data_IF_479449751703
#
_entry.id   IF_479449751703
#
_cell.length_a   1.000
_cell.length_b   1.000
_cell.length_c   1.000
_cell.angle_alpha   90.00
_cell.angle_beta   90.00
_cell.angle_gamma   90.00
#
_symmetry.space_group_name_H-M   'P 1'
#
loop_
_entity.id
_entity.type
_entity.pdbx_description
1 polymer ?
#
# COMPACT_ATOMS: atom_id res chain seq x y z
N UNK A 1 -12.69 81.98 -51.00
CA UNK A 1 -12.48 83.57 -50.18
C UNK A 1 -12.23 82.99 -49.00
N UNK A 2 -10.79 83.51 -48.52
CA UNK A 2 -9.98 84.17 -47.78
C UNK A 2 -10.67 85.07 -46.69
N UNK A 3 -10.39 85.20 -45.48
CA UNK A 3 -8.85 85.54 -45.09
C UNK A 3 -8.67 84.57 -43.63
N UNK A 4 -7.22 84.52 -43.28
CA UNK A 4 -6.42 84.51 -42.87
C UNK A 4 -6.76 85.45 -41.10
N UNK A 5 -6.69 84.97 -39.93
CA UNK A 5 -5.72 86.03 -39.33
C UNK A 5 -4.52 84.99 -37.84
N UNK A 6 -3.89 85.16 -37.44
CA UNK A 6 -3.23 84.77 -36.54
C UNK A 6 -2.80 86.19 -35.84
N UNK A 7 -2.82 86.17 -34.55
CA UNK A 7 -1.20 86.53 -34.02
C UNK A 7 -1.46 85.75 -32.70
N UNK A 8 -0.03 85.66 -32.35
CA UNK A 8 0.97 85.65 -31.52
C UNK A 8 0.96 85.30 -29.76
N UNK A 9 2.13 84.58 -29.89
CA UNK A 9 3.21 84.55 -28.91
C UNK A 9 2.87 84.55 -27.09
N UNK A 10 3.13 83.26 -26.22
CA UNK A 10 3.33 83.68 -24.72
C UNK A 10 4.13 82.33 -24.45
N UNK A 11 5.70 82.63 -24.31
CA UNK A 11 6.40 81.88 -24.04
C UNK A 11 6.07 81.49 -22.36
N UNK A 12 5.58 80.43 -21.95
CA UNK A 12 6.13 80.18 -20.18
C UNK A 12 6.79 78.93 -19.98
N UNK A 13 7.84 79.01 -19.57
CA UNK A 13 8.83 78.18 -19.22
C UNK A 13 8.09 76.67 -18.32
N UNK A 14 7.74 76.27 -18.29
CA UNK A 14 6.82 74.96 -17.57
C UNK A 14 8.70 73.95 -17.09
N UNK A 15 8.75 73.94 -15.93
CA UNK A 15 10.01 73.03 -15.13
C UNK A 15 8.70 71.76 -15.10
N UNK A 16 9.01 70.91 -16.05
CA UNK A 16 8.75 69.55 -15.73
C UNK A 16 9.88 68.75 -14.57
N UNK A 17 9.34 68.31 -13.46
CA UNK A 17 9.78 68.16 -12.71
C UNK A 17 9.67 66.38 -12.70
N UNK A 18 10.31 65.56 -13.19
CA UNK A 18 10.76 63.70 -13.54
C UNK A 18 10.53 63.67 -11.90
N UNK A 19 9.45 62.88 -11.38
CA UNK A 19 9.51 62.41 -10.43
C UNK A 19 9.60 60.99 -10.69
N UNK A 20 10.59 59.81 -10.76
CA UNK A 20 11.10 58.82 -10.95
C UNK A 20 10.54 58.61 -9.63
N UNK A 21 9.17 57.47 -10.06
CA UNK A 21 8.99 56.48 -9.43
C UNK A 21 9.64 55.47 -8.93
N UNK A 22 10.19 54.67 -8.50
CA UNK A 22 11.09 53.94 -8.03
C UNK A 22 10.02 52.93 -7.40
N UNK A 23 9.49 51.94 -8.99
CA UNK A 23 8.56 50.84 -8.40
C UNK A 23 9.76 49.66 -7.52
N UNK A 24 9.63 49.54 -6.46
CA UNK A 24 10.19 48.38 -5.58
C UNK A 24 9.30 47.36 -5.47
N UNK A 25 9.58 46.51 -6.50
CA UNK A 25 8.73 44.93 -6.85
C UNK A 25 9.35 44.35 -5.35
N UNK A 26 8.33 44.31 -4.51
CA UNK A 26 8.50 43.64 -3.47
C UNK A 26 8.24 42.09 -3.79
N UNK A 27 9.21 41.20 -4.21
CA UNK A 27 8.82 39.90 -4.78
C UNK A 27 8.53 39.14 -3.54
N UNK A 28 7.54 39.07 -3.01
CA UNK A 28 6.57 38.11 -1.85
C UNK A 28 7.02 36.99 -2.46
N UNK A 29 8.04 36.14 -1.83
CA UNK A 29 8.24 34.38 -2.26
C UNK A 29 7.59 34.23 -1.17
N UNK A 30 6.38 33.34 -1.63
CA UNK A 30 5.42 32.75 -0.46
C UNK A 30 7.07 31.79 0.00
N UNK A 31 6.69 31.87 1.34
CA UNK A 31 7.37 30.65 1.89
C UNK A 31 7.63 29.49 1.71
N UNK A 32 8.31 29.05 1.33
CA UNK A 32 8.56 27.08 0.96
C UNK A 32 8.08 26.71 1.58
N UNK A 33 6.61 26.11 1.53
CA UNK A 33 6.39 24.73 2.88
C UNK A 33 7.29 24.83 3.75
N UNK A 34 7.56 24.24 4.57
CA UNK A 34 8.44 23.67 5.83
C UNK A 34 8.16 22.32 5.48
N UNK A 35 9.16 21.63 4.90
CA UNK A 35 9.09 20.32 5.15
C UNK A 35 8.38 19.50 6.46
N UNK A 36 7.13 18.97 6.79
CA UNK A 36 6.67 18.61 8.04
C UNK A 36 7.33 17.38 8.76
N UNK A 37 8.73 16.62 7.70
CA UNK A 37 9.38 15.77 8.44
C UNK A 37 10.67 16.60 8.89
N UNK A 38 11.23 17.51 8.40
CA UNK A 38 12.65 17.96 8.75
C UNK A 38 13.35 18.22 10.02
N UNK A 39 12.30 18.59 11.04
CA UNK A 39 12.42 18.75 12.22
C UNK A 39 12.85 17.35 12.54
N UNK A 40 12.07 16.33 12.36
CA UNK A 40 12.14 14.92 12.85
C UNK A 40 13.60 14.12 12.40
N UNK A 41 13.75 14.40 11.04
CA UNK A 41 14.52 14.13 10.35
C UNK A 41 16.04 14.63 11.36
N UNK A 42 15.97 15.72 11.19
CA UNK A 42 17.80 16.14 12.00
C UNK A 42 17.41 15.64 13.73
N UNK A 43 16.50 14.90 14.09
CA UNK A 43 16.42 14.23 15.42
C UNK A 43 16.80 13.19 15.27
N UNK A 44 16.88 11.97 14.24
CA UNK A 44 17.03 11.13 14.10
C UNK A 44 18.12 10.63 13.74
N UNK A 45 18.86 12.10 12.79
CA UNK A 45 19.97 11.98 12.59
C UNK A 45 21.12 12.08 13.88
N UNK A 46 20.57 12.68 14.79
CA UNK A 46 21.07 13.10 16.12
C UNK A 46 21.27 11.78 16.88
N UNK A 47 20.05 10.77 16.73
CA UNK A 47 20.24 9.43 17.66
C UNK A 47 21.24 8.06 16.63
N UNK A 48 21.99 9.10 16.17
CA UNK A 48 22.39 8.08 15.31
C UNK A 48 22.54 7.51 14.19
N UNK A 49 21.71 8.25 13.12
CA UNK A 49 20.65 7.80 11.77
C UNK A 49 20.90 6.57 11.59
N UNK A 50 20.34 5.63 12.68
CA UNK A 50 20.28 4.25 12.16
C UNK A 50 18.54 3.84 12.07
N UNK A 51 17.99 2.89 10.98
CA UNK A 51 16.92 2.36 11.14
C UNK A 51 16.92 0.63 11.37
N UNK A 52 17.17 0.34 12.28
CA UNK A 52 16.57 -1.65 12.33
C UNK A 52 15.41 -1.91 11.72
N UNK A 53 14.75 -1.94 10.50
CA UNK A 53 14.04 -2.49 9.98
C UNK A 53 13.85 -4.12 9.94
N UNK A 54 12.77 -4.23 10.75
CA UNK A 54 11.67 -5.93 10.57
C UNK A 54 10.82 -6.14 9.60
N UNK A 55 11.10 -6.43 8.22
CA UNK A 55 9.68 -6.37 7.74
C UNK A 55 9.86 -7.66 6.25
N UNK A 56 9.28 -8.70 6.12
CA UNK A 56 8.88 -9.04 4.75
C UNK A 56 8.37 -8.69 3.85
N UNK A 57 9.41 -8.12 3.26
CA UNK A 57 9.45 -7.42 1.92
C UNK A 57 9.83 -8.35 0.61
N UNK A 58 8.91 -8.36 -0.47
CA UNK A 58 9.19 -8.49 -1.46
C UNK A 58 10.68 -8.08 -2.06
N UNK A 59 11.57 -9.04 -2.86
CA UNK A 59 13.07 -8.89 -3.31
C UNK A 59 12.84 -7.39 -3.95
N UNK A 60 11.90 -7.09 -4.84
CA UNK A 60 12.12 -5.36 -5.40
C UNK A 60 11.73 -4.74 -4.24
N UNK A 61 10.72 -4.61 -3.49
CA UNK A 61 10.34 -3.35 -2.54
C UNK A 61 11.57 -3.22 -1.49
N UNK A 62 12.15 -4.56 -0.98
CA UNK A 62 13.38 -4.74 -0.15
C UNK A 62 14.58 -3.79 -0.84
N UNK A 63 14.61 -3.53 -2.53
CA UNK A 63 15.98 -2.64 -2.96
C UNK A 63 15.38 -1.22 -3.35
N UNK A 64 14.24 -1.00 -3.41
CA UNK A 64 13.47 0.36 -3.69
C UNK A 64 12.72 1.18 -2.53
N UNK A 65 12.22 0.29 -1.50
CA UNK A 65 11.73 1.11 -0.66
C UNK A 65 12.88 2.09 0.31
N UNK A 66 13.26 1.16 1.17
CA UNK A 66 14.60 1.82 1.91
C UNK A 66 15.53 2.77 0.73
N UNK A 67 16.16 1.99 0.08
CA UNK A 67 16.85 3.43 -0.98
C UNK A 67 16.10 4.27 -1.35
N UNK A 68 14.95 4.62 -1.38
CA UNK A 68 14.10 5.84 -1.33
C UNK A 68 14.34 6.91 -0.49
N UNK A 69 13.47 6.09 1.29
CA UNK A 69 13.98 6.96 2.24
C UNK A 69 15.21 7.51 2.64
N UNK A 70 16.23 6.47 2.09
CA UNK A 70 17.51 7.14 2.57
C UNK A 70 17.82 8.50 1.63
N UNK A 71 17.54 8.16 0.69
CA UNK A 71 17.90 9.41 -0.69
C UNK A 71 17.15 10.52 0.07
N UNK A 72 16.08 10.32 0.55
CA UNK A 72 14.78 11.68 0.63
C UNK A 72 15.29 12.38 2.47
N UNK A 73 16.37 10.83 2.89
CA UNK A 73 16.67 11.36 4.69
C UNK A 73 17.98 11.17 4.85
N UNK A 74 19.27 12.13 3.78
CA UNK A 74 20.32 12.36 4.34
C UNK A 74 20.90 11.63 5.43
N UNK A 75 21.89 10.82 6.10
CA UNK A 75 22.17 10.72 6.99
C UNK A 75 21.57 9.35 8.04
N UNK A 76 20.53 9.05 7.50
CA UNK A 76 19.84 8.18 8.01
C UNK A 76 19.68 6.88 7.23
N UNK A 77 20.43 5.44 7.65
CA UNK A 77 20.64 4.43 7.15
C UNK A 77 19.71 3.66 7.51
N UNK A 78 18.94 2.73 6.77
CA UNK A 78 18.33 1.25 7.06
C UNK A 78 18.98 0.44 7.23
N UNK A 79 18.75 -0.34 7.99
CA UNK A 79 19.57 -1.95 8.11
C UNK A 79 17.95 -3.05 8.19
N UNK A 80 17.81 -3.32 7.23
CA UNK A 80 17.24 -4.26 6.92
C UNK A 80 16.61 -5.61 7.21
N UNK A 81 16.40 -6.13 8.00
CA UNK A 81 16.24 -7.77 7.98
C UNK A 81 14.53 -8.19 7.30
N UNK A 82 15.01 -8.89 6.55
CA UNK A 82 14.07 -10.17 6.06
C UNK A 82 14.33 -11.33 6.35
N UNK A 83 12.81 -11.40 6.89
CA UNK A 83 12.35 -13.41 7.06
C UNK A 83 10.97 -13.45 7.03
N UNK A 84 10.23 -14.50 7.26
CA UNK A 84 8.90 -14.82 7.10
C UNK A 84 8.42 -13.97 8.58
N UNK A 85 7.07 -13.98 8.79
CA UNK A 85 6.36 -12.82 9.78
C UNK A 85 6.63 -13.66 10.96
N UNK A 86 6.25 -14.87 10.89
CA UNK A 86 6.75 -15.68 12.14
C UNK A 86 8.25 -15.97 12.95
N UNK A 87 9.03 -15.52 11.77
CA UNK A 87 10.20 -15.60 12.29
C UNK A 87 10.81 -13.98 13.38
N UNK A 88 10.19 -13.13 12.33
CA UNK A 88 10.22 -11.57 12.73
C UNK A 88 9.64 -11.75 14.04
N UNK A 89 8.52 -12.58 13.94
CA UNK A 89 7.70 -12.06 15.88
C UNK A 89 8.77 -12.87 17.06
N UNK A 90 9.13 -14.25 16.89
CA UNK A 90 9.96 -14.79 17.43
C UNK A 90 11.34 -14.44 17.95
N UNK A 91 12.09 -13.50 16.91
CA UNK A 91 12.95 -12.80 17.19
C UNK A 91 12.53 -11.67 18.22
N UNK A 92 12.24 -10.94 18.01
CA UNK A 92 11.26 -9.80 18.43
C UNK A 92 10.82 -10.25 19.85
N UNK A 93 10.12 -10.94 20.02
CA UNK A 93 10.33 -11.58 21.30
C UNK A 93 11.23 -12.23 22.10
N UNK A 94 12.20 -12.80 21.38
CA UNK A 94 13.22 -13.48 21.81
C UNK A 94 14.17 -12.40 22.45
N UNK A 95 14.55 -11.07 21.56
CA UNK A 95 15.22 -9.75 21.78
C UNK A 95 14.78 -9.07 23.56
N UNK A 96 12.98 -9.19 23.10
CA UNK A 96 12.70 -8.66 24.74
C UNK A 96 12.85 -9.35 25.86
N UNK A 97 12.49 -10.61 25.88
CA UNK A 97 12.94 -11.70 26.84
C UNK A 97 14.33 -11.75 27.29
N UNK A 98 15.58 -11.03 26.40
CA UNK A 98 16.91 -11.04 26.34
C UNK A 98 17.60 -9.62 27.30
N UNK A 99 15.96 -8.38 27.42
CA UNK A 99 16.47 -7.54 27.64
C UNK A 99 16.69 -6.49 26.95
N UNK A 100 17.17 -6.73 25.44
CA UNK A 100 16.92 -5.84 24.55
C UNK A 100 16.58 -6.00 23.39
N UNK A 101 15.46 -4.77 22.84
CA UNK A 101 15.09 -4.70 21.56
C UNK A 101 15.60 -3.92 20.70
N UNK A 102 16.49 -4.44 19.57
CA UNK A 102 17.60 -4.42 18.50
C UNK A 102 16.71 -4.21 17.23
N UNK A 103 15.13 -4.03 16.75
CA UNK A 103 14.67 -3.24 15.92
C UNK A 103 13.61 -2.31 16.55
N UNK A 104 13.54 -0.90 15.75
CA UNK A 104 12.94 0.04 15.81
C UNK A 104 11.48 -0.07 15.24
N UNK A 105 11.51 -0.51 13.98
CA UNK A 105 10.12 -1.01 13.32
C UNK A 105 10.12 -2.22 12.81
N UNK A 106 8.67 -2.84 13.11
CA UNK A 106 8.35 -4.12 12.53
C UNK A 106 7.26 -3.49 11.44
N UNK A 107 7.56 -4.20 9.90
CA UNK A 107 6.85 -3.80 8.73
C UNK A 107 5.85 -4.98 8.09
N UNK A 108 5.29 -6.06 9.23
CA UNK A 108 4.94 -7.19 8.63
C UNK A 108 3.10 -7.09 8.79
N UNK A 109 2.96 -8.35 8.19
CA UNK A 109 1.89 -8.51 8.64
C UNK A 109 0.70 -8.34 9.67
N UNK A 110 -0.35 -8.00 9.54
CA UNK A 110 -1.40 -7.43 10.88
C UNK A 110 -1.80 -8.70 11.80
N UNK A 111 -1.45 -9.86 11.49
CA UNK A 111 -1.37 -11.18 12.34
C UNK A 111 -0.63 -11.16 13.32
N UNK A 112 0.59 -10.93 12.98
CA UNK A 112 1.83 -10.59 14.22
C UNK A 112 1.94 -9.47 14.55
N UNK A 113 1.36 -8.32 14.12
CA UNK A 113 0.87 -6.99 14.62
C UNK A 113 0.22 -6.87 16.05
N UNK A 114 -0.83 -7.59 15.58
CA UNK A 114 -2.07 -8.26 16.59
C UNK A 114 -1.54 -8.85 18.08
N UNK A 115 -0.38 -10.06 17.77
CA UNK A 115 0.21 -10.48 18.44
C UNK A 115 1.60 -9.46 19.55
N UNK A 116 2.23 -8.65 18.61
CA UNK A 116 2.57 -7.67 19.49
C UNK A 116 2.08 -6.42 20.20
N UNK A 117 1.03 -6.56 19.78
CA UNK A 117 -0.05 -5.43 20.40
C UNK A 117 -0.55 -6.21 22.14
N UNK A 118 -0.66 -7.15 21.71
CA UNK A 118 -1.75 -7.90 22.99
C UNK A 118 -0.50 -8.24 23.90
N UNK A 119 0.96 -8.41 23.55
CA UNK A 119 1.94 -8.54 24.48
C UNK A 119 2.54 -7.00 24.68
N UNK A 120 1.64 -6.36 24.48
CA UNK A 120 2.40 -4.53 24.71
C UNK A 120 3.73 -4.12 23.87
N UNK A 121 4.18 -4.54 23.22
CA UNK A 121 5.27 -4.78 22.65
C UNK A 121 5.47 -3.38 21.50
N UNK A 122 4.43 -2.49 21.42
CA UNK A 122 4.25 -1.96 20.51
C UNK A 122 3.98 -0.01 21.27
N UNK A 123 4.42 0.80 20.84
CA UNK A 123 4.15 2.10 20.95
C UNK A 123 2.65 3.01 20.20
N UNK A 124 2.15 3.46 21.20
CA UNK A 124 1.09 3.75 20.31
C UNK A 124 1.23 5.22 19.16
N UNK A 125 1.00 5.49 18.13
CA UNK A 125 1.50 5.99 17.18
C UNK A 125 0.40 6.73 16.86
N UNK A 126 0.64 8.76 17.09
CA UNK A 126 0.05 9.74 16.76
C UNK A 126 0.75 10.25 15.74
N UNK A 127 0.24 9.50 14.79
CA UNK A 127 0.36 10.62 12.66
C UNK A 127 -0.15 11.17 12.53
N UNK A 128 -0.15 12.47 11.94
CA UNK A 128 -1.33 12.94 11.43
C UNK A 128 -1.45 12.73 9.91
N UNK A 129 -0.28 11.73 9.28
CA UNK A 129 -0.92 11.41 7.88
C UNK A 129 -1.42 9.90 8.18
N UNK A 130 -1.97 9.54 9.14
CA UNK A 130 -3.22 8.44 9.56
C UNK A 130 -4.16 8.92 9.43
N UNK A 131 -4.66 10.60 9.54
CA UNK A 131 -6.06 10.95 8.96
C UNK A 131 -6.51 10.67 7.72
N UNK A 132 -5.60 10.65 6.67
CA UNK A 132 -5.96 10.25 5.20
C UNK A 132 -6.58 8.87 5.89
N UNK A 133 -6.53 7.70 6.10
CA UNK A 133 -6.67 6.13 5.73
C UNK A 133 -7.90 5.87 6.82
N UNK A 134 -8.60 5.24 6.11
CA UNK A 134 -9.94 4.64 6.73
C UNK A 134 -10.09 3.69 8.30
N UNK A 135 -10.88 3.26 8.66
CA UNK A 135 -10.66 3.28 10.30
C UNK A 135 -10.30 1.11 10.33
N UNK A 136 -10.32 0.79 8.92
CA UNK A 136 -10.29 -0.54 9.15
C UNK A 136 -8.77 -0.54 8.41
N UNK A 137 -8.06 0.47 8.23
CA UNK A 137 -6.57 0.12 7.61
C UNK A 137 -5.60 0.85 8.81
N UNK A 138 -5.89 1.17 9.74
CA UNK A 138 -4.94 2.12 11.10
C UNK A 138 -5.61 1.13 12.67
N UNK A 139 -4.90 1.40 13.36
CA UNK A 139 -5.25 1.39 14.74
C UNK A 139 -4.98 2.60 15.38
N UNK A 140 -4.45 2.43 16.48
CA UNK A 140 -3.55 3.27 17.78
C UNK A 140 -2.33 2.69 17.73
N UNK A 141 -1.86 1.60 17.37
CA UNK A 141 -0.52 1.20 16.99
C UNK A 141 0.24 0.94 15.59
N UNK A 142 -0.85 1.03 14.77
CA UNK A 142 -0.40 0.74 13.29
C UNK A 142 -1.01 1.22 12.52
N UNK A 143 -0.54 1.62 11.61
CA UNK A 143 -1.00 1.93 9.90
C UNK A 143 -0.24 1.16 9.06
N UNK A 144 -1.53 0.92 7.91
CA UNK A 144 -1.30 -0.46 6.62
C UNK A 144 -0.40 1.06 5.90
N UNK A 145 0.70 0.13 5.33
CA UNK A 145 1.48 0.34 4.16
C UNK A 145 1.25 0.03 2.71
N UNK A 146 0.60 -0.99 2.86
CA UNK A 146 0.29 -1.73 1.85
C UNK A 146 -1.45 -2.97 1.56
N UNK A 147 -1.43 -2.79 0.47
CA UNK A 147 -3.01 -3.91 0.88
C UNK A 147 -2.18 -5.16 -0.35
N UNK A 148 -2.88 -5.94 -0.13
CA UNK A 148 -3.12 -7.20 -1.54
C UNK A 148 -4.68 -7.52 -0.91
N UNK A 149 -4.60 -8.47 -2.10
CA UNK A 149 -6.27 -8.52 -2.99
C UNK A 149 -6.47 -10.15 -3.46
N UNK A 150 -6.78 -11.04 -2.95
CA UNK A 150 -7.93 -12.26 -3.28
C UNK A 150 -8.70 -12.15 -4.30
N UNK A 151 -8.43 -12.22 -5.73
CA UNK A 151 -8.94 -12.39 -6.88
C UNK A 151 -8.86 -13.60 -7.70
N UNK A 152 -10.31 -13.83 -8.28
CA UNK A 152 -10.32 -15.06 -9.28
C UNK A 152 -9.26 -14.53 -10.67
N UNK A 153 -8.02 -15.36 -11.69
CA UNK A 153 -8.05 -14.92 -12.70
C UNK A 153 -7.71 -16.73 -13.28
N UNK A 154 -7.63 -16.13 -15.01
CA UNK A 154 -8.07 -17.53 -15.55
C UNK A 154 -6.38 -17.92 -16.73
N UNK A 155 -6.11 -19.12 -17.06
CA UNK A 155 -5.57 -19.06 -18.37
C UNK A 155 -6.33 -18.70 -19.47
N UNK A 156 -5.29 -17.68 -20.51
CA UNK A 156 -6.68 -17.04 -21.60
C UNK A 156 -5.90 -18.55 -22.72
N UNK A 157 -5.23 -19.51 -22.99
CA UNK A 157 -5.34 -20.30 -23.70
C UNK A 157 -6.54 -21.56 -23.64
N UNK A 158 -6.83 -21.57 -22.38
CA UNK A 158 -7.32 -22.72 -21.58
C UNK A 158 -8.95 -22.71 -21.72
N UNK A 159 -9.62 -21.05 -21.12
CA UNK A 159 -10.52 -20.09 -21.42
C UNK A 159 -10.45 -19.62 -22.33
N UNK A 160 -11.65 -19.82 -23.12
CA UNK A 160 -12.04 -19.31 -24.52
C UNK A 160 -12.69 -17.71 -24.05
N UNK A 161 -12.24 -17.08 -24.93
CA UNK A 161 -12.84 -15.56 -24.78
C UNK A 161 -14.63 -16.14 -24.99
N UNK A 162 -15.15 -15.18 -24.15
CA UNK A 162 -16.67 -15.10 -24.04
C UNK A 162 -17.08 -16.07 -22.67
N UNK A 163 -16.55 -17.14 -22.32
CA UNK A 163 -16.28 -17.93 -21.58
C UNK A 163 -15.88 -18.33 -20.04
N UNK A 164 -15.18 -16.79 -19.93
CA UNK A 164 -14.27 -16.54 -18.37
C UNK A 164 -15.21 -15.85 -17.76
N UNK A 165 -14.78 -16.62 -16.22
CA UNK A 165 -15.86 -16.12 -15.13
C UNK A 165 -16.26 -14.47 -15.14
N UNK A 166 -17.30 -14.26 -15.17
CA UNK A 166 -17.61 -13.11 -14.53
C UNK A 166 -17.82 -12.43 -13.48
N UNK A 167 -18.06 -13.64 -12.47
CA UNK A 167 -17.94 -12.98 -11.19
C UNK A 167 -17.95 -14.33 -10.44
N UNK A 168 -17.37 -14.24 -9.24
CA UNK A 168 -17.39 -15.34 -8.19
C UNK A 168 -17.91 -16.16 -8.04
N UNK A 169 -19.26 -15.87 -7.97
CA UNK A 169 -20.67 -17.19 -8.13
C UNK A 169 -20.68 -17.89 -9.82
N UNK A 170 -20.42 -16.88 -10.91
CA UNK A 170 -19.88 -18.04 -11.90
C UNK A 170 -18.81 -19.52 -11.68
N UNK A 171 -18.08 -19.46 -10.68
CA UNK A 171 -17.32 -20.67 -10.01
C UNK A 171 -18.04 -21.46 -9.27
N UNK A 172 -19.12 -21.73 -9.29
CA UNK A 172 -20.27 -22.64 -8.66
C UNK A 172 -20.79 -23.74 -9.79
N UNK A 173 -20.50 -22.84 -11.20
CA UNK A 173 -20.91 -23.70 -12.25
C UNK A 173 -20.46 -24.87 -12.93
N UNK A 174 -21.20 -25.86 -12.94
CA UNK A 174 -20.67 -27.36 -13.51
C UNK A 174 -19.70 -27.51 -13.97
N UNK A 175 -19.93 -26.70 -15.08
CA UNK A 175 -18.49 -26.50 -16.57
C UNK A 175 -17.36 -25.97 -15.56
N UNK A 176 -17.14 -25.76 -14.77
CA UNK A 176 -15.73 -25.61 -13.68
C UNK A 176 -15.13 -27.16 -13.10
N UNK A 177 -15.70 -28.43 -13.35
CA UNK A 177 -15.30 -29.21 -12.93
C UNK A 177 -13.88 -29.68 -13.28
N UNK A 178 -13.22 -29.56 -12.39
CA UNK A 178 -11.85 -30.20 -12.75
C UNK A 178 -11.01 -28.74 -12.89
N UNK A 179 -11.37 -28.00 -12.73
CA UNK A 179 -10.93 -26.90 -13.85
C UNK A 179 -10.21 -25.59 -12.84
N UNK A 180 -10.86 -25.75 -11.62
CA UNK A 180 -10.31 -24.84 -10.51
C UNK A 180 -9.20 -25.30 -9.72
N UNK A 181 -8.34 -24.41 -9.06
CA UNK A 181 -7.33 -24.38 -8.14
C UNK A 181 -7.04 -22.98 -6.90
N UNK A 182 -7.09 -23.63 -5.70
CA UNK A 182 -6.45 -22.12 -5.03
C UNK A 182 -5.55 -22.69 -3.91
N UNK A 183 -5.17 -22.12 -2.68
CA UNK A 183 -4.88 -22.07 -1.48
C UNK A 183 -5.85 -22.56 -0.53
N UNK A 184 -5.57 -23.14 0.28
CA UNK A 184 -6.71 -23.92 1.03
C UNK A 184 -6.44 -23.00 2.50
N UNK A 185 -5.93 -22.16 2.21
CA UNK A 185 -5.79 -21.47 3.74
C UNK A 185 -6.72 -19.64 3.23
N UNK A 186 -7.05 -19.62 2.13
CA UNK A 186 -7.46 -18.49 1.79
C UNK A 186 -9.14 -18.25 2.15
N UNK A 187 -9.59 -18.77 3.28
CA UNK A 187 -10.77 -18.51 4.37
C UNK A 187 -10.91 -16.70 4.16
N UNK A 188 -9.90 -15.90 4.02
CA UNK A 188 -10.52 -14.35 4.01
C UNK A 188 -11.56 -14.12 3.01
N UNK A 189 -11.35 -15.15 2.03
CA UNK A 189 -11.90 -14.97 1.02
C UNK A 189 -13.71 -15.08 1.01
N UNK A 190 -14.47 -16.13 1.96
CA UNK A 190 -15.11 -16.89 2.61
C UNK A 190 -15.70 -15.44 3.06
N UNK A 191 -14.38 -15.37 4.21
CA UNK A 191 -15.44 -13.79 5.31
C UNK A 191 -15.57 -12.96 4.89
N UNK A 192 -14.45 -12.38 3.97
CA UNK A 192 -15.00 -10.85 3.55
C UNK A 192 -16.08 -11.14 2.21
N UNK A 193 -16.56 -11.98 1.48
CA UNK A 193 -18.07 -13.14 1.09
C UNK A 193 -18.97 -12.32 2.26
N UNK A 194 -18.86 -13.37 3.02
CA UNK A 194 -19.98 -13.45 4.25
C UNK A 194 -20.50 -12.41 4.93
N UNK A 195 -19.25 -11.23 5.07
CA UNK A 195 -19.33 -9.94 6.10
C UNK A 195 -20.26 -8.65 5.34
N UNK A 196 -19.15 -8.38 3.61
CA UNK A 196 -19.02 -7.44 2.63
C UNK A 196 -19.74 -7.43 1.69
N UNK A 197 -20.25 -8.88 1.22
CA UNK A 197 -21.26 -9.03 -0.32
C UNK A 197 -22.22 -9.52 0.29
N UNK A 198 -22.48 -10.21 1.29
CA UNK A 198 -23.39 -11.15 1.42
C UNK A 198 -24.55 -11.14 2.84
N UNK A 199 -23.80 -9.98 3.70
CA UNK A 199 -24.48 -10.09 5.40
C UNK A 199 -24.21 -11.27 5.49
N UNK A 200 -24.46 -12.37 5.14
CA UNK A 200 -24.77 -13.81 5.38
C UNK A 200 -23.63 -15.21 5.50
N UNK A 201 -22.97 -15.52 6.63
CA UNK A 201 -22.02 -16.55 6.66
C UNK A 201 -22.61 -18.12 5.79
N UNK A 202 -23.94 -18.25 5.99
CA UNK A 202 -24.63 -19.22 5.24
C UNK A 202 -24.99 -19.04 3.76
N UNK A 203 -25.24 -18.16 3.75
CA UNK A 203 -25.23 -17.28 1.75
C UNK A 203 -23.69 -18.28 1.44
N UNK A 204 -22.58 -17.52 1.84
CA UNK A 204 -20.98 -17.46 1.49
C UNK A 204 -20.72 -19.05 1.43
N UNK A 205 -21.00 -19.91 2.62
CA UNK A 205 -20.72 -21.06 3.22
C UNK A 205 -21.41 -21.81 2.23
N UNK A 206 -22.55 -21.77 1.29
CA UNK A 206 -22.99 -22.69 0.27
C UNK A 206 -22.85 -21.81 -0.67
N UNK A 207 -22.27 -20.66 -1.13
CA UNK A 207 -21.62 -20.91 -2.45
C UNK A 207 -19.95 -21.67 -2.40
N UNK A 208 -19.21 -21.50 -1.49
CA UNK A 208 -18.17 -22.24 -1.03
C UNK A 208 -18.29 -23.76 -1.38
N UNK A 209 -18.84 -23.93 -0.84
CA UNK A 209 -19.69 -25.69 -0.78
C UNK A 209 -19.86 -25.63 -2.39
N UNK A 210 -20.26 -25.31 -3.06
CA UNK A 210 -20.78 -25.21 -4.44
C UNK A 210 -19.62 -25.06 -5.33
N UNK A 211 -18.46 -24.36 -5.11
CA UNK A 211 -17.31 -23.94 -5.66
C UNK A 211 -16.41 -25.28 -5.10
N UNK A 212 -16.09 -25.94 -4.46
CA UNK A 212 -15.99 -26.98 -2.95
C UNK A 212 -16.25 -28.57 -4.40
N UNK A 213 -17.82 -28.75 -4.70
CA UNK A 213 -18.25 -29.75 -5.63
C UNK A 213 -17.30 -29.87 -6.89
N UNK A 214 -16.82 -28.65 -7.63
CA UNK A 214 -16.18 -28.78 -8.61
C UNK A 214 -14.63 -29.15 -8.69
N UNK A 215 -14.52 -29.94 -7.66
CA UNK A 215 -12.88 -30.70 -7.56
C UNK A 215 -12.38 -29.87 -7.81
N UNK A 216 -12.05 -28.82 -6.63
CA UNK A 216 -10.97 -27.75 -6.70
C UNK A 216 -9.47 -28.63 -6.08
N UNK A 217 -8.81 -28.49 -6.93
CA UNK A 217 -7.19 -28.68 -6.30
C UNK A 217 -6.28 -28.00 -5.80
N UNK A 218 -5.80 -28.04 -4.73
CA UNK A 218 -5.61 -27.02 -3.16
C UNK A 218 -4.13 -27.26 -3.66
N UNK A 219 -3.42 -26.18 -3.47
CA UNK A 219 -2.03 -25.72 -3.39
C UNK A 219 -1.36 -24.89 -2.45
N UNK A 220 -0.27 -25.15 -1.80
CA UNK A 220 0.05 -23.83 -0.71
C UNK A 220 1.48 -23.45 -1.35
N UNK A 221 1.36 -21.38 -0.85
CA UNK A 221 1.85 -21.30 -1.46
C UNK A 221 1.66 -20.07 -3.18
N UNK A 222 0.92 -19.04 -2.84
CA UNK A 222 0.32 -17.90 -3.79
C UNK A 222 1.33 -18.13 -5.26
N UNK A 223 2.50 -18.14 -4.37
CA UNK A 223 3.96 -17.82 -5.95
C UNK A 223 3.82 -18.77 -6.83
N UNK A 224 3.70 -20.24 -6.01
CA UNK A 224 3.45 -21.25 -6.85
C UNK A 224 2.36 -21.41 -7.52
N UNK A 225 1.19 -21.00 -6.79
CA UNK A 225 0.11 -21.18 -7.57
C UNK A 225 -0.19 -20.35 -8.72
N UNK A 226 0.13 -18.93 -8.72
CA UNK A 226 0.21 -18.37 -10.24
C UNK A 226 1.06 -18.92 -11.19
N UNK A 227 2.10 -19.41 -11.00
CA UNK A 227 3.14 -19.99 -12.06
C UNK A 227 2.19 -21.09 -13.04
N UNK A 228 1.34 -21.89 -11.51
CA UNK A 228 0.47 -23.28 -11.96
C UNK A 228 -0.29 -22.82 -13.07
N UNK A 229 -0.89 -21.65 -12.89
CA UNK A 229 -1.71 -20.63 -13.89
C UNK A 229 -1.44 -20.45 -15.42
N UNK A 230 -0.05 -19.93 -15.02
CA UNK A 230 0.89 -19.63 -16.26
C UNK A 230 0.95 -20.74 -17.01
N UNK A 231 1.49 -21.86 -16.35
CA UNK A 231 1.66 -23.06 -16.93
C UNK A 231 0.61 -23.89 -17.61
N UNK A 232 -0.49 -23.07 -17.07
CA UNK A 232 -1.96 -23.99 -17.55
C UNK A 232 -1.85 -25.65 -17.23
N UNK A 233 -1.41 -25.88 -15.59
CA UNK A 233 -1.73 -26.87 -14.57
C UNK A 233 -3.57 -26.72 -14.36
N UNK A 234 -4.35 -26.13 -14.54
CA UNK A 234 -5.55 -25.56 -14.29
C UNK A 234 -6.19 -24.45 -15.10
N UNK A 235 -7.46 -24.23 -15.87
CA UNK A 235 -7.68 -23.12 -16.51
C UNK A 235 -8.18 -22.20 -15.44
N UNK A 236 -8.09 -21.64 -14.15
CA UNK A 236 -8.48 -20.99 -13.37
C UNK A 236 -8.28 -20.87 -12.12
N UNK A 237 -7.57 -19.83 -11.58
CA UNK A 237 -7.30 -19.82 -10.19
C UNK A 237 -8.23 -18.94 -9.49
N UNK A 238 -8.69 -19.78 -8.17
CA UNK A 238 -9.89 -18.73 -7.54
C UNK A 238 -9.72 -17.95 -6.47
N UNK A 239 -8.62 -18.06 -5.80
CA UNK A 239 -7.88 -17.46 -4.76
C UNK A 239 -6.32 -17.02 -5.39
N UNK A 240 -5.89 -16.22 -6.51
CA UNK A 240 -5.05 -15.49 -6.72
C UNK A 240 -4.82 -14.26 -6.26
N UNK A 241 -3.54 -13.79 -5.61
CA UNK A 241 -3.11 -12.69 -5.13
C UNK A 241 -3.24 -11.70 -6.65
N UNK A 242 -4.17 -10.44 -6.56
CA UNK A 242 -4.01 -9.76 -7.98
C UNK A 242 -2.63 -9.34 -8.49
N UNK A 243 -2.00 -8.72 -7.48
CA UNK A 243 -0.20 -8.08 -7.80
C UNK A 243 0.63 -9.57 -8.40
N UNK A 244 -0.01 -10.31 -8.40
CA UNK A 244 0.83 -11.42 -9.21
C UNK A 244 0.93 -11.58 -10.68
N UNK A 245 -0.42 -10.66 -11.28
CA UNK A 245 -0.70 -11.09 -12.65
C UNK A 245 0.03 -10.05 -13.78
N UNK A 246 0.23 -8.46 -13.59
CA UNK A 246 0.65 -7.40 -14.08
C UNK A 246 2.40 -7.99 -14.24
N UNK A 247 3.23 -8.69 -13.76
CA UNK A 247 4.62 -8.43 -14.35
C UNK A 247 4.57 -9.84 -14.59
N UNK A 248 3.58 -11.06 -14.59
CA UNK A 248 3.72 -11.61 -15.47
C UNK A 248 3.26 -11.89 -17.17
N UNK A 249 2.20 -10.98 -17.04
CA UNK A 249 1.24 -11.04 -18.28
C UNK A 249 2.56 -9.73 -18.94
N UNK A 250 3.01 -8.81 -18.70
CA UNK A 250 4.44 -8.29 -19.19
C UNK A 250 5.03 -8.93 -19.66
N UNK A 251 5.68 -10.07 -19.18
CA UNK A 251 6.15 -10.88 -19.88
C UNK A 251 6.13 -12.24 -20.86
N UNK A 252 4.40 -11.94 -21.28
CA UNK A 252 3.65 -12.75 -22.09
C UNK A 252 3.03 -13.87 -21.61
N UNK A 253 2.68 -14.01 -20.41
CA UNK A 253 1.65 -14.92 -19.78
C UNK A 253 1.00 -15.24 -20.01
N UNK A 254 0.23 -16.12 -20.00
CA UNK A 254 -1.51 -15.77 -21.10
C UNK A 254 -2.17 -16.36 -19.93
N UNK A 255 -2.28 -15.28 -19.48
CA UNK A 255 -3.09 -15.48 -17.80
C UNK A 255 -4.23 -13.76 -18.06
N UNK A 256 -5.19 -13.51 -17.23
CA UNK A 256 -6.15 -12.28 -16.99
C UNK A 256 -6.63 -12.81 -15.91
N UNK A 257 -6.70 -11.31 -14.67
CA UNK A 257 -7.31 -11.23 -13.39
C UNK A 257 -8.60 -11.17 -13.92
N UNK A 258 -9.27 -11.32 -13.13
CA UNK A 258 -10.76 -10.95 -12.76
C UNK A 258 -11.14 -9.98 -11.87
N UNK A 259 -10.73 -8.32 -12.28
CA UNK A 259 -11.35 -7.38 -11.45
C UNK A 259 -12.16 -6.50 -11.08
N UNK A 260 -13.44 -7.66 -11.03
CA UNK A 260 -14.71 -7.00 -10.91
C UNK A 260 -14.68 -7.02 -9.19
N UNK A 261 -14.56 -7.92 -8.24
CA UNK A 261 -14.58 -8.15 -6.70
C UNK A 261 -13.30 -8.83 -6.59
N UNK A 262 -13.44 -9.01 -5.61
CA UNK A 262 -12.22 -9.95 -4.45
C UNK A 262 -12.37 -9.26 -3.13
N UNK A 263 -11.81 -10.24 -2.20
CA UNK A 263 -11.42 -9.76 -0.85
C UNK A 263 -9.91 -8.92 -0.79
N UNK A 264 -10.12 -7.82 0.16
CA UNK A 264 -8.98 -6.93 0.46
C UNK A 264 -8.88 -7.32 1.55
N UNK A 265 -7.30 -7.31 2.07
CA UNK A 265 -6.58 -7.44 3.60
C UNK A 265 -5.50 -6.22 3.68
N UNK A 266 -5.11 -6.02 4.85
CA UNK A 266 -3.90 -5.12 5.11
C UNK A 266 -2.60 -6.00 4.85
N UNK A 267 -1.58 -5.97 3.49
CA UNK A 267 -0.47 -6.87 3.68
C UNK A 267 0.92 -6.62 4.62
N UNK A 268 0.87 -4.84 4.83
CA UNK A 268 2.60 -4.81 5.50
C UNK A 268 1.41 -3.66 6.31
N UNK A 269 2.30 -3.26 7.45
CA UNK A 269 1.82 -2.52 8.48
C UNK A 269 3.31 -1.43 8.43
N UNK A 270 2.92 0.20 8.89
CA UNK A 270 4.30 0.88 10.27
C UNK A 270 3.71 0.68 11.17
N UNK A 271 4.73 0.18 12.51
CA UNK A 271 4.82 -0.19 13.85
C UNK A 271 6.07 0.17 14.13
N UNK A 272 5.87 0.69 15.72
CA UNK A 272 7.53 1.18 16.43
C UNK A 272 7.25 0.11 17.29
N UNK A 273 8.04 -0.87 17.41
CA UNK A 273 8.38 -1.59 18.53
C UNK A 273 8.75 -0.56 19.96
N UNK A 274 8.73 -1.07 20.84
CA UNK A 274 8.56 -0.29 22.65
C UNK A 274 10.09 -0.42 22.79
N UNK A 275 10.66 -0.05 23.47
CA UNK A 275 12.08 0.38 23.69
C UNK A 275 12.92 0.42 22.30
N UNK A 276 12.39 0.78 20.59
CA UNK A 276 12.60 0.64 19.67
C UNK A 276 14.39 1.91 20.16
N UNK A 277 15.82 1.58 19.77
CA UNK A 277 17.01 2.27 20.05
C UNK A 277 16.62 3.40 19.34
N UNK A 278 16.05 3.72 17.71
CA UNK A 278 16.28 5.01 17.44
C UNK A 278 14.50 5.43 17.41
N UNK A 279 13.95 5.80 18.48
CA UNK A 279 12.68 6.18 18.44
C UNK A 279 11.98 7.36 17.25
N UNK A 280 13.39 8.43 16.86
CA UNK A 280 12.79 9.40 15.93
C UNK A 280 13.14 8.97 14.44
N UNK A 281 14.14 7.85 14.83
CA UNK A 281 14.06 7.39 12.91
C UNK A 281 13.31 6.81 12.45
N UNK A 282 12.34 5.75 13.56
CA UNK A 282 11.10 4.95 13.72
C UNK A 282 10.32 5.91 13.26
N UNK A 283 10.04 6.84 14.09
CA UNK A 283 8.87 7.48 13.66
C UNK A 283 8.80 8.73 12.22
N UNK A 284 10.29 8.75 11.72
CA UNK A 284 10.15 9.19 10.55
C UNK A 284 9.88 8.26 9.57
N UNK A 285 10.27 7.43 9.43
CA UNK A 285 9.71 6.06 8.84
C UNK A 285 8.68 6.42 9.29
N UNK A 286 8.26 5.82 9.90
CA UNK A 286 6.28 5.67 9.99
C UNK A 286 5.57 6.29 9.03
N UNK A 287 6.07 7.82 9.57
CA UNK A 287 5.14 9.03 8.63
C UNK A 287 5.90 8.92 7.55
N UNK A 288 6.71 8.72 7.06
CA UNK A 288 7.34 8.54 5.45
C UNK A 288 6.55 7.93 4.77
N UNK A 289 5.93 6.64 5.31
CA UNK A 289 5.94 5.07 4.76
C UNK A 289 4.81 5.44 4.47
N UNK A 290 3.88 6.29 5.26
CA UNK A 290 2.56 6.14 5.43
C UNK A 290 1.96 7.78 4.36
N UNK A 291 2.42 8.42 4.07
CA UNK A 291 2.69 9.55 3.37
C UNK A 291 2.03 9.47 2.24
N UNK A 292 1.88 10.42 1.34
CA UNK A 292 1.69 9.98 -0.04
C UNK A 292 2.62 10.22 -0.96
N UNK A 293 3.67 10.67 -0.21
CA UNK A 293 5.45 10.44 -1.01
C UNK A 293 5.72 9.07 -0.93
N UNK A 294 5.74 8.65 0.35
CA UNK A 294 6.18 7.01 0.69
C UNK A 294 5.41 6.52 -0.16
N UNK A 295 3.94 6.48 -0.08
CA UNK A 295 3.43 5.79 -0.91
C UNK A 295 3.41 5.85 -2.76
N UNK A 296 3.69 6.36 -2.75
CA UNK A 296 4.13 6.80 -4.39
C UNK A 296 5.58 5.33 -3.94
N UNK A 297 6.37 5.42 -3.54
CA UNK A 297 7.60 4.42 -3.70
C UNK A 297 6.99 3.52 -3.61
N UNK A 298 6.00 2.80 -2.62
CA UNK A 298 5.71 1.81 -2.16
C UNK A 298 4.74 0.94 -3.57
N UNK A 299 3.72 2.00 -4.71
CA UNK A 299 3.68 1.66 -5.63
C UNK A 299 4.70 1.20 -7.04
N UNK A 300 5.95 2.17 -6.52
CA UNK A 300 7.09 2.19 -7.76
C UNK A 300 7.41 0.56 -7.42
N UNK A 301 8.10 0.60 -6.05
CA UNK A 301 8.32 -1.23 -5.67
C UNK A 301 7.36 -1.94 -5.99
N UNK A 302 6.17 -1.99 -6.76
CA UNK A 302 5.32 -3.15 -7.25
C UNK A 302 4.37 -3.38 -6.15
N UNK A 303 3.97 -2.36 -4.94
CA UNK A 303 3.00 -2.94 -3.53
C UNK A 303 1.75 -2.44 -4.01
N UNK A 304 0.80 -2.54 -3.60
CA UNK A 304 -0.42 -2.06 -3.82
C UNK A 304 -0.74 -1.18 -2.70
N UNK A 305 -0.22 0.17 -2.68
CA UNK A 305 -0.30 1.64 -1.88
C UNK A 305 -1.73 1.21 -0.89
N UNK A 306 -1.61 1.57 0.20
CA UNK A 306 -2.62 1.35 1.81
C UNK A 306 -3.45 3.26 1.01
N UNK A 307 -2.60 4.17 1.00
CA UNK A 307 -3.48 5.29 0.93
C UNK A 307 -4.30 5.77 -0.20
N UNK A 308 -5.69 6.34 0.41
CA UNK A 308 -6.48 6.23 -0.28
C UNK A 308 -6.06 7.27 -1.53
N UNK A 309 -5.40 8.14 -1.59
CA UNK A 309 -5.24 8.86 -2.61
C UNK A 309 -4.01 8.58 -3.62
N UNK A 310 -3.47 7.31 -3.30
CA UNK A 310 -2.70 6.68 -4.31
C UNK A 310 -2.97 5.40 -4.53
N UNK A 311 -2.71 5.32 -6.62
CA UNK A 311 -2.94 4.64 -7.17
C UNK A 311 -1.84 3.45 -7.44
N UNK A 312 -1.94 2.43 -7.39
CA UNK A 312 -0.16 1.64 -7.55
C UNK A 312 -0.61 0.96 -9.22
N UNK A 313 0.74 1.34 -9.84
CA UNK A 313 1.00 1.53 -10.63
C UNK A 313 0.66 0.75 -12.15
N UNK A 314 -0.18 -0.71 -11.47
CA UNK A 314 -1.00 -1.75 -12.07
C UNK A 314 -2.00 -1.56 -11.90
N UNK A 315 -3.03 -1.72 -12.41
CA UNK A 315 -4.42 -2.02 -11.85
C UNK A 315 -4.58 -3.76 -11.51
N UNK A 316 -4.70 -3.54 -10.32
CA UNK A 316 -4.35 -4.41 -9.55
C UNK A 316 -5.61 -4.63 -8.22
N UNK A 317 -6.44 -3.39 -8.04
CA UNK A 317 -7.73 -3.08 -6.99
C UNK A 317 -8.82 -3.61 -7.72
N UNK A 318 -9.59 -4.62 -7.06
CA UNK A 318 -10.96 -5.22 -7.60
C UNK A 318 -11.98 -3.81 -7.67
N UNK A 319 -12.67 -3.76 -8.72
CA UNK A 319 -13.96 -2.53 -8.58
C UNK A 319 -14.71 -2.63 -6.97
N UNK A 320 -14.70 -4.10 -7.09
CA UNK A 320 -15.48 -4.26 -5.19
C UNK A 320 -14.28 -5.05 -4.59
N UNK A 321 -13.97 -4.45 -3.51
CA UNK A 321 -12.89 -4.84 -2.72
C UNK A 321 -13.49 -5.04 -1.30
N UNK A 322 -13.76 -6.44 -0.88
CA UNK A 322 -14.61 -6.28 0.72
C UNK A 322 -13.49 -6.72 1.29
N UNK A 323 -12.66 -5.26 2.00
CA UNK A 323 -11.58 -5.02 3.38
C UNK A 323 -12.33 -5.94 4.07
N UNK A 324 -11.22 -6.38 4.86
CA UNK A 324 -11.19 -7.67 5.68
C UNK A 324 -10.93 -6.23 7.02
N UNK A 325 -11.50 -6.22 8.24
CA UNK A 325 -10.50 -5.60 9.77
C UNK A 325 -9.79 -6.88 10.37
N UNK A 326 -8.94 -6.35 11.12
CA UNK A 326 -8.04 -7.66 11.82
C UNK A 326 -9.17 -8.57 12.62
N UNK A 327 -9.65 -8.02 12.95
CA UNK A 327 -11.02 -8.69 14.41
C UNK A 327 -11.62 -9.64 13.50
N UNK A 328 -11.87 -9.77 11.58
CA UNK A 328 -12.57 -10.31 11.12
C UNK A 328 -11.70 -10.95 10.24
N UNK A 329 -10.47 -11.25 10.72
CA UNK A 329 -9.65 -12.52 9.82
C UNK A 329 -9.41 -13.52 11.09
N UNK A 330 -9.51 -13.41 12.38
CA UNK A 330 -9.50 -14.75 12.92
C UNK A 330 -11.27 -15.33 12.85
N UNK A 331 -11.70 -16.34 12.33
CA UNK A 331 -12.28 -16.90 12.93
C UNK A 331 -12.61 -16.97 14.24
N UNK A 332 -13.44 -16.44 15.24
CA UNK A 332 -13.83 -17.00 16.59
C UNK A 332 -14.16 -18.04 16.79
N UNK A 333 -13.21 -19.21 17.20
CA UNK A 333 -13.79 -20.88 17.48
C UNK A 333 -14.39 -20.85 18.50
#
# INVERSE_FOLDING_TARGET
MIPFNFPSQGFRLGIILCILFLSAVFSSGSPAATDPLAELHETAKKEGGKLPLYAPLSARAMNVIPAAFMKRFPGVTVDHIDATPDKLLARIVSEVRGGRVLADVYGGSLAYVAQLSEQQLLVPLALPEAAAYPAQMKSDFWVATDTQFYITGWNTNLVKKGEEPKNFEDLANPKWKDSLMGEPRDFQLLIGFAKRKYNSLDKAADLFKKIAATQVQFHTGHSQLIEFLVAGQRPVCFTCYSHHFPPRMKKGAPIQPLLTEGTGEVGGVASILKGAPHPNAALLWARWAISEEGQRVYAEAGETPAHPNVEPLEKVRPAAAYMLSIDERVPQV
#
